data_IF_138647245885
#
_entry.id   IF_138647245885
#
_cell.length_a   1.000
_cell.length_b   1.000
_cell.length_c   1.000
_cell.angle_alpha   90.00
_cell.angle_beta   90.00
_cell.angle_gamma   90.00
#
_symmetry.space_group_name_H-M   'P 1'
#
loop_
_entity.id
_entity.type
_entity.pdbx_description
1 polymer ?
#
# COMPACT_ATOMS: atom_id res chain seq x y z
N UNK A 1 6.18 -0.91 19.28
CA UNK A 1 7.17 0.01 18.72
C UNK A 1 8.11 1.30 19.40
N UNK A 2 7.51 1.19 21.09
CA UNK A 2 8.39 2.20 22.03
C UNK A 2 9.40 1.55 22.09
N UNK A 3 9.84 0.62 22.31
CA UNK A 3 11.03 0.18 23.19
C UNK A 3 12.60 -0.17 22.24
N UNK A 4 12.31 0.51 20.99
CA UNK A 4 13.54 0.94 20.68
C UNK A 4 13.72 2.28 19.63
N UNK A 5 15.37 2.42 19.77
CA UNK A 5 15.48 3.75 19.21
C UNK A 5 15.45 3.26 17.54
N UNK A 6 14.53 4.06 16.98
CA UNK A 6 14.69 3.78 15.05
C UNK A 6 14.45 5.10 14.76
N UNK A 7 15.01 5.76 13.75
CA UNK A 7 15.03 6.94 13.36
C UNK A 7 13.99 7.14 12.15
N UNK A 8 12.55 6.89 11.53
CA UNK A 8 12.22 6.36 10.32
C UNK A 8 12.49 7.15 9.22
N UNK A 9 13.10 8.16 9.04
CA UNK A 9 13.58 9.13 8.34
C UNK A 9 14.82 8.38 8.02
N UNK A 10 15.54 7.60 8.87
CA UNK A 10 17.09 7.24 7.98
C UNK A 10 17.27 5.84 8.10
N UNK A 11 17.04 5.20 9.19
CA UNK A 11 17.18 3.58 9.15
C UNK A 11 16.13 3.00 8.98
N UNK A 12 16.37 2.18 7.91
CA UNK A 12 15.91 1.06 7.10
C UNK A 12 15.14 0.35 8.03
N UNK A 13 14.00 -0.15 7.75
CA UNK A 13 12.95 -1.67 8.80
C UNK A 13 14.23 -2.69 8.48
N UNK A 14 14.09 -3.42 9.92
CA UNK A 14 15.16 -4.35 10.03
C UNK A 14 13.83 -5.19 10.10
N UNK A 15 13.89 -6.36 9.31
CA UNK A 15 13.16 -7.49 8.76
C UNK A 15 13.57 -8.43 9.72
N UNK A 16 12.70 -9.40 10.45
CA UNK A 16 12.70 -10.88 11.65
C UNK A 16 11.85 -11.78 10.72
N UNK A 17 11.80 -12.88 10.33
CA UNK A 17 11.55 -13.99 9.92
C UNK A 17 10.81 -14.74 11.52
N UNK A 18 10.00 -15.13 11.02
CA UNK A 18 9.31 -15.65 12.55
C UNK A 18 8.73 -17.11 11.74
N UNK A 19 9.03 -18.26 11.69
CA UNK A 19 8.39 -19.24 10.64
C UNK A 19 7.61 -18.89 9.14
N UNK A 20 6.60 -18.86 8.95
CA UNK A 20 6.12 -18.19 7.79
C UNK A 20 5.67 -17.00 8.00
N UNK A 21 5.96 -15.93 8.97
CA UNK A 21 5.52 -14.70 9.07
C UNK A 21 6.58 -14.20 9.09
N UNK A 22 7.00 -12.95 7.93
CA UNK A 22 7.45 -11.59 8.26
C UNK A 22 7.32 -10.56 8.43
N UNK A 23 8.03 -10.22 9.93
CA UNK A 23 7.25 -9.14 10.71
C UNK A 23 8.71 -8.05 10.61
N UNK A 24 8.54 -6.73 11.50
CA UNK A 24 9.97 -5.94 11.60
C UNK A 24 10.18 -6.14 13.21
N UNK A 25 11.57 -6.07 13.25
CA UNK A 25 12.18 -6.05 14.67
C UNK A 25 11.52 -4.81 15.40
N UNK A 26 10.44 -5.00 16.47
CA UNK A 26 10.28 -3.37 17.27
C UNK A 26 9.50 -2.39 17.00
N UNK A 27 9.41 -1.98 15.39
CA UNK A 27 8.95 -1.84 14.19
C UNK A 27 7.77 -1.89 14.00
N UNK A 28 6.50 -1.01 13.24
CA UNK A 28 6.09 -1.32 11.96
C UNK A 28 6.73 -1.96 10.92
N UNK A 29 6.55 -2.90 10.02
CA UNK A 29 6.83 -3.51 9.05
C UNK A 29 6.16 -2.42 7.60
N UNK A 30 5.36 -2.18 7.46
CA UNK A 30 4.77 -1.28 6.23
C UNK A 30 4.19 -2.33 5.33
N UNK A 31 3.94 -3.24 5.89
CA UNK A 31 3.16 -4.12 4.89
C UNK A 31 1.81 -4.13 4.43
N UNK A 32 1.43 -2.96 5.14
CA UNK A 32 -0.04 -2.27 4.03
C UNK A 32 1.09 -0.80 3.93
N UNK A 33 0.59 -0.43 2.67
CA UNK A 33 0.29 -1.19 1.47
C UNK A 33 1.20 -1.75 0.68
N UNK A 34 3.21 -2.19 1.46
CA UNK A 34 4.14 -1.85 0.87
C UNK A 34 4.03 -3.45 -0.09
N UNK A 35 3.07 -4.33 0.62
CA UNK A 35 3.18 -5.59 -0.28
C UNK A 35 2.42 -5.34 -1.70
N UNK A 36 1.02 -4.68 -1.43
CA UNK A 36 0.49 -4.63 -2.53
C UNK A 36 1.46 -3.62 -4.02
N UNK A 37 2.39 -2.53 -3.31
CA UNK A 37 3.19 -1.75 -3.70
C UNK A 37 3.78 -2.59 -4.92
N UNK A 38 4.94 -3.73 -3.76
CA UNK A 38 5.86 -4.55 -4.37
C UNK A 38 5.51 -5.55 -5.38
N UNK A 39 3.94 -6.31 -5.41
CA UNK A 39 3.58 -6.61 -6.15
C UNK A 39 3.81 -5.50 -7.90
N UNK A 40 3.11 -4.51 -7.61
CA UNK A 40 2.76 -3.77 -8.83
C UNK A 40 3.74 -3.68 -9.80
N UNK A 41 4.39 -3.58 -8.70
CA UNK A 41 6.04 -3.36 -9.26
C UNK A 41 7.19 -4.71 -9.82
N UNK A 42 6.46 -5.91 -9.56
CA UNK A 42 6.96 -7.03 -10.02
C UNK A 42 6.31 -7.35 -10.93
N UNK A 43 4.79 -6.72 -11.27
CA UNK A 43 4.14 -6.99 -13.10
C UNK A 43 4.80 -6.20 -13.46
N UNK A 44 5.05 -5.09 -12.88
CA UNK A 44 5.49 -4.26 -14.12
C UNK A 44 6.83 -4.32 -14.79
N UNK A 45 7.96 -4.94 -13.73
CA UNK A 45 9.35 -5.83 -14.33
C UNK A 45 8.67 -6.61 -15.15
N UNK A 46 8.31 -7.83 -14.87
CA UNK A 46 7.95 -9.23 -15.47
C UNK A 46 7.49 -8.93 -17.32
N UNK A 47 8.55 -9.11 -18.11
CA UNK A 47 8.37 -9.11 -19.56
C UNK A 47 7.43 -10.16 -20.09
N UNK A 48 7.41 -11.17 -18.95
CA UNK A 48 6.66 -12.91 -19.68
C UNK A 48 5.22 -13.01 -18.96
N UNK A 49 4.61 -11.91 -18.45
CA UNK A 49 3.15 -11.72 -18.37
C UNK A 49 1.91 -11.67 -19.43
N UNK A 50 1.59 -12.44 -19.64
CA UNK A 50 0.33 -11.94 -20.64
C UNK A 50 -1.01 -10.95 -20.37
N UNK A 51 -0.32 -10.11 -19.97
CA UNK A 51 -1.64 -9.16 -19.74
C UNK A 51 -1.97 -8.45 -20.72
N UNK A 52 -2.91 -7.26 -20.66
CA UNK A 52 -3.08 -6.28 -21.14
C UNK A 52 -2.28 -4.60 -20.69
N UNK A 53 -2.82 -3.76 -21.41
CA UNK A 53 -1.99 -2.55 -20.50
C UNK A 53 -2.29 -2.55 -19.11
N UNK A 54 -1.52 -1.86 -18.39
CA UNK A 54 -1.65 -1.73 -16.94
C UNK A 54 -0.64 -0.30 -17.13
N UNK A 55 -1.75 0.04 -15.88
CA UNK A 55 -1.33 1.41 -14.96
C UNK A 55 -0.78 0.98 -13.89
N UNK A 56 0.20 1.53 -12.83
CA UNK A 56 0.37 1.48 -11.01
C UNK A 56 0.22 2.84 -10.92
N UNK A 57 -0.71 2.71 -10.27
CA UNK A 57 -1.23 4.62 -9.50
C UNK A 57 -0.51 3.90 -7.88
N UNK A 58 0.84 4.91 -7.97
CA UNK A 58 1.07 5.04 -6.36
C UNK A 58 0.36 6.37 -5.48
N UNK A 59 -0.19 6.66 -5.05
CA UNK A 59 -1.33 7.41 -4.24
C UNK A 59 0.00 7.83 -2.66
N UNK A 60 0.35 9.13 -2.34
CA UNK A 60 0.63 9.53 -1.35
C UNK A 60 0.16 9.83 0.06
N UNK A 61 0.59 9.46 1.55
CA UNK A 61 -0.17 9.97 2.01
C UNK A 61 -1.67 9.57 2.70
N UNK A 62 -1.75 8.25 2.23
CA UNK A 62 -3.04 7.51 2.79
C UNK A 62 -3.70 7.41 4.26
N UNK A 63 -1.99 7.03 5.12
CA UNK A 63 -2.49 7.12 6.63
C UNK A 63 -3.12 8.47 7.23
N UNK A 64 -2.68 9.83 6.69
CA UNK A 64 -2.81 10.78 7.78
C UNK A 64 -3.66 11.75 6.75
N UNK A 65 -4.03 11.58 5.70
CA UNK A 65 -5.23 12.32 5.02
C UNK A 65 -5.92 12.07 3.70
N UNK A 66 -5.25 11.14 3.41
CA UNK A 66 -5.65 10.80 2.05
C UNK A 66 -5.64 11.73 0.53
N UNK A 67 -4.40 12.54 1.16
CA UNK A 67 -4.27 13.52 -0.05
C UNK A 67 -3.69 13.72 -1.13
N UNK A 68 -3.16 12.36 -1.51
CA UNK A 68 -2.95 12.11 -2.86
C UNK A 68 -4.04 11.11 -3.65
N UNK A 69 -4.58 10.96 -3.26
CA UNK A 69 -6.18 10.36 -3.93
C UNK A 69 -7.07 11.50 -3.90
N UNK A 70 -7.14 12.32 -2.99
CA UNK A 70 -7.87 13.84 -3.11
C UNK A 70 -7.47 14.60 -4.41
N UNK A 71 -6.02 14.67 -4.46
CA UNK A 71 -5.79 15.39 -5.54
C UNK A 71 -5.33 14.75 -7.25
N UNK A 72 -5.64 13.51 -7.71
CA UNK A 72 -6.07 12.96 -8.44
C UNK A 72 -6.88 13.41 -9.75
N UNK A 73 -6.68 13.98 -10.52
CA UNK A 73 -7.29 14.68 -11.77
C UNK A 73 -7.78 14.24 -12.96
N UNK A 74 -8.89 14.41 -13.54
CA UNK A 74 -9.54 13.39 -14.45
C UNK A 74 -8.08 13.61 -15.70
N UNK A 75 -8.29 12.43 -16.24
CA UNK A 75 -7.33 11.91 -17.21
C UNK A 75 -5.97 11.85 -16.90
N UNK A 76 -5.28 11.16 -15.72
CA UNK A 76 -4.38 11.15 -15.52
C UNK A 76 -4.66 9.38 -15.54
N UNK A 77 -5.32 8.95 -15.76
CA UNK A 77 -5.14 7.63 -15.90
C UNK A 77 -6.33 7.35 -17.21
N UNK A 78 -5.88 6.08 -18.06
CA UNK A 78 -7.02 5.25 -19.36
C UNK A 78 -7.47 4.60 -18.90
N UNK A 79 -6.85 3.44 -17.54
CA UNK A 79 -7.59 2.29 -17.22
C UNK A 79 -9.03 2.29 -16.66
N UNK A 80 -9.67 1.28 -17.38
CA UNK A 80 -11.36 1.44 -16.94
C UNK A 80 -11.88 0.68 -15.94
N UNK A 81 -10.91 -0.50 -15.63
CA UNK A 81 -11.22 -0.98 -14.08
C UNK A 81 -9.38 -0.75 -13.05
N UNK A 82 -10.00 -0.72 -12.24
CA UNK A 82 -8.89 -0.43 -11.02
C UNK A 82 -9.21 -1.79 -10.06
N UNK A 83 -7.90 -2.47 -9.50
CA UNK A 83 -7.68 -3.05 -8.36
C UNK A 83 -6.58 -2.21 -7.36
N UNK A 84 -7.60 -2.09 -5.99
CA UNK A 84 -6.80 -1.54 -5.43
C UNK A 84 -6.08 -2.83 -4.40
N UNK A 85 -5.19 -2.66 -3.85
CA UNK A 85 -4.84 -3.91 -2.87
C UNK A 85 -4.31 -3.24 -1.95
N UNK A 86 -4.99 -2.82 -0.94
CA UNK A 86 -5.00 -2.34 -0.03
C UNK A 86 -6.34 -3.37 1.25
N UNK A 87 -6.27 -4.29 0.84
CA UNK A 87 -7.26 -5.20 1.38
C UNK A 87 -6.88 -6.42 2.27
N UNK A 88 -6.30 -6.44 3.41
CA UNK A 88 -5.82 -7.31 4.15
C UNK A 88 -6.05 -8.45 4.71
N UNK A 89 -7.35 -9.09 3.96
CA UNK A 89 -8.00 -10.42 4.42
C UNK A 89 -7.69 -10.97 3.34
N UNK A 90 -7.26 -12.08 3.06
CA UNK A 90 -6.52 -13.31 2.29
C UNK A 90 -8.10 -14.22 2.48
N UNK A 91 -8.12 -14.56 0.58
CA UNK A 91 -9.13 -14.62 0.35
C UNK A 91 -10.87 -13.84 0.01
N UNK A 92 -10.67 -12.79 0.23
CA UNK A 92 -11.87 -11.28 0.32
C UNK A 92 -11.83 -10.59 -0.35
N UNK A 93 -13.22 -10.34 -0.92
CA UNK A 93 -12.95 -9.25 -2.06
C UNK A 93 -13.40 -8.04 -1.30
N UNK A 94 -13.16 -6.99 -1.03
CA UNK A 94 -13.49 -6.02 -0.22
C UNK A 94 -14.41 -4.94 -1.78
N UNK A 95 -15.61 -4.77 -1.68
CA UNK A 95 -16.13 -3.67 -2.78
C UNK A 95 -16.86 -3.19 -2.22
N UNK A 96 -16.31 -2.63 -0.88
CA UNK A 96 -17.19 -0.77 -0.18
C UNK A 96 -15.97 -0.86 0.92
N UNK A 97 -15.91 0.72 1.33
CA UNK A 97 -15.84 1.14 2.92
C UNK A 97 -16.16 2.52 3.22
N UNK A 98 -16.46 2.28 4.16
CA UNK A 98 -16.74 3.88 5.30
C UNK A 98 -15.92 4.89 5.00
N UNK A 99 -17.10 6.14 4.45
CA UNK A 99 -16.34 7.47 4.65
C UNK A 99 -15.43 7.67 6.31
N UNK A 100 -14.94 8.64 6.20
CA UNK A 100 -14.83 9.64 7.55
C UNK A 100 -14.65 10.69 6.92
N UNK A 101 -14.48 11.31 8.63
CA UNK A 101 -14.59 12.97 8.77
C UNK A 101 -14.57 13.26 9.90
N UNK A 102 -13.29 14.16 10.29
CA UNK A 102 -13.68 14.72 11.95
C UNK A 102 -14.75 15.20 12.24
N UNK A 103 -14.84 15.29 13.76
CA UNK A 103 -16.00 15.66 14.48
C UNK A 103 -15.77 16.88 14.78
N UNK A 104 -15.94 18.27 14.39
CA UNK A 104 -16.04 19.37 15.25
C UNK A 104 -16.94 19.72 16.12
N UNK A 105 -16.47 19.56 17.33
CA UNK A 105 -17.44 20.13 18.27
C UNK A 105 -17.01 21.55 18.57
#
# INVERSE_FOLDING_TARGET
NSDIKHDFLKDPIKLKINNDVLTADGTTLGADNGIGVATSLAILEDNNLKLGAIEALFTVDEETGLTGAFALENNMLTGKKMLNLDSEDFGVITVGCAGGGDSQV
#
